data_IF_734078509612
#
_entry.id   IF_734078509612
#
_cell.length_a   1.000
_cell.length_b   1.000
_cell.length_c   1.000
_cell.angle_alpha   90.00
_cell.angle_beta   90.00
_cell.angle_gamma   90.00
#
_symmetry.space_group_name_H-M   'P 1'
#
loop_
_entity.id
_entity.type
_entity.pdbx_description
1 polymer ?
#
# COMPACT_ATOMS: atom_id res chain seq x y z
N UNK A 1 20.05 -13.01 -13.67
CA UNK A 1 18.61 -13.51 -13.82
C UNK A 1 17.81 -13.78 -12.48
N UNK A 2 18.33 -14.68 -12.07
CA UNK A 2 18.04 -15.30 -10.69
C UNK A 2 17.42 -14.19 -9.82
N UNK A 3 18.43 -13.45 -9.39
CA UNK A 3 17.59 -12.00 -8.78
C UNK A 3 16.16 -11.43 -9.22
N UNK A 4 16.49 -11.48 -10.60
CA UNK A 4 15.55 -10.26 -10.97
C UNK A 4 14.18 -11.21 -11.09
N UNK A 5 14.33 -12.67 -11.13
CA UNK A 5 12.94 -13.79 -10.83
C UNK A 5 12.62 -13.81 -9.94
N UNK A 6 13.15 -14.01 -8.42
CA UNK A 6 12.85 -13.99 -7.26
C UNK A 6 12.32 -12.21 -6.72
N UNK A 7 12.67 -11.50 -7.07
CA UNK A 7 11.79 -10.17 -7.09
C UNK A 7 10.88 -9.78 -7.53
N UNK A 8 10.34 -10.15 -8.51
CA UNK A 8 9.34 -10.32 -9.66
C UNK A 8 8.27 -11.55 -9.10
N UNK A 9 8.83 -12.27 -8.10
CA UNK A 9 8.01 -13.78 -7.63
C UNK A 9 7.81 -14.81 -8.75
N UNK A 10 8.59 -14.81 -9.70
CA UNK A 10 8.29 -15.84 -10.94
C UNK A 10 9.68 -16.97 -10.70
N UNK A 11 9.45 -17.88 -10.95
CA UNK A 11 10.41 -19.06 -11.12
C UNK A 11 11.27 -18.23 -12.66
N UNK A 12 12.46 -19.14 -12.56
CA UNK A 12 13.68 -18.30 -13.17
C UNK A 12 12.97 -18.66 -14.73
N UNK A 13 12.43 -19.61 -14.91
CA UNK A 13 11.95 -20.43 -16.54
C UNK A 13 10.70 -19.62 -16.97
N UNK A 14 9.97 -19.23 -15.77
CA UNK A 14 8.67 -18.07 -16.19
C UNK A 14 9.51 -16.41 -16.16
N UNK A 15 10.60 -16.08 -15.91
CA UNK A 15 10.70 -14.65 -15.71
C UNK A 15 11.99 -14.74 -16.97
N UNK A 16 12.10 -15.77 -17.19
CA UNK A 16 13.04 -16.10 -18.82
C UNK A 16 12.24 -15.78 -20.17
N UNK A 17 10.83 -16.46 -19.53
CA UNK A 17 10.17 -16.40 -20.98
C UNK A 17 9.50 -15.49 -20.75
N UNK A 18 9.03 -14.63 -19.86
CA UNK A 18 8.01 -13.25 -19.79
C UNK A 18 8.89 -12.34 -20.83
N UNK A 19 10.68 -12.46 -20.43
CA UNK A 19 11.67 -11.39 -20.81
C UNK A 19 11.61 -11.56 -22.00
N UNK A 20 11.83 -12.82 -22.43
CA UNK A 20 11.97 -13.07 -24.17
C UNK A 20 10.85 -12.47 -24.77
N UNK A 21 9.48 -12.50 -24.11
CA UNK A 21 8.01 -12.34 -25.27
C UNK A 21 7.96 -10.82 -25.02
N UNK A 22 8.42 -10.29 -24.47
CA UNK A 22 8.42 -8.36 -23.70
C UNK A 22 7.25 -8.80 -23.10
N UNK A 23 6.73 -9.48 -22.03
CA UNK A 23 5.74 -9.11 -21.26
C UNK A 23 6.41 -8.38 -19.77
N UNK A 24 5.13 -7.77 -19.40
CA UNK A 24 5.92 -6.98 -18.55
C UNK A 24 5.84 -7.67 -17.09
N UNK A 25 7.42 -7.31 -16.33
CA UNK A 25 7.56 -7.71 -15.38
C UNK A 25 7.20 -6.92 -13.81
N UNK A 26 6.01 -6.95 -13.04
CA UNK A 26 6.16 -6.33 -12.16
C UNK A 26 6.64 -6.94 -10.95
N UNK A 27 7.59 -5.98 -10.62
CA UNK A 27 8.35 -6.40 -9.07
C UNK A 27 7.35 -6.40 -8.06
N UNK A 28 7.44 -7.43 -7.44
CA UNK A 28 6.98 -7.87 -6.27
C UNK A 28 7.18 -6.81 -4.94
N UNK A 29 6.36 -6.01 -4.41
CA UNK A 29 6.26 -5.36 -3.10
C UNK A 29 7.09 -6.31 -2.17
N UNK A 30 8.27 -5.94 -1.74
CA UNK A 30 8.99 -6.43 -0.76
C UNK A 30 8.40 -6.35 0.74
N UNK A 31 8.82 -7.60 1.63
CA UNK A 31 7.85 -7.76 2.52
C UNK A 31 8.22 -6.65 3.82
N UNK A 32 8.81 -6.07 3.76
CA UNK A 32 8.66 -4.37 3.94
C UNK A 32 8.00 -3.65 3.78
N UNK A 33 8.04 -3.58 2.30
CA UNK A 33 7.06 -2.60 2.04
C UNK A 33 5.80 -3.15 2.08
N UNK A 34 5.46 -4.37 2.03
CA UNK A 34 3.88 -4.94 2.24
C UNK A 34 3.16 -4.89 3.87
N UNK A 35 4.36 -5.05 5.10
CA UNK A 35 4.35 -4.15 6.20
C UNK A 35 3.87 -3.07 6.38
N UNK A 36 4.98 -2.10 5.87
CA UNK A 36 4.64 -0.54 6.05
C UNK A 36 2.75 -0.82 5.30
N UNK A 37 2.69 -1.00 3.85
CA UNK A 37 1.33 -0.96 3.47
C UNK A 37 0.35 -1.38 4.44
N UNK A 38 0.43 -2.24 5.28
CA UNK A 38 -0.33 -2.54 6.75
C UNK A 38 -0.53 -1.73 7.54
N UNK A 39 0.56 -1.58 8.14
CA UNK A 39 0.46 -0.23 8.86
C UNK A 39 -0.22 0.90 8.91
N UNK A 40 -0.07 1.50 7.45
CA UNK A 40 -0.63 2.77 6.89
C UNK A 40 -2.52 2.21 6.53
N UNK A 41 -2.24 1.06 6.25
CA UNK A 41 -4.19 0.40 6.10
C UNK A 41 -4.64 0.51 7.52
N UNK A 42 -4.16 0.05 8.49
CA UNK A 42 -4.44 0.07 10.15
C UNK A 42 -4.66 1.65 10.86
N UNK A 43 -3.69 2.66 10.24
CA UNK A 43 -3.57 3.84 10.67
C UNK A 43 -4.96 4.58 10.14
N UNK A 44 -5.21 4.26 8.93
CA UNK A 44 -6.64 5.12 8.16
C UNK A 44 -7.24 4.42 8.96
N UNK A 45 -7.75 3.24 9.21
CA UNK A 45 -8.80 2.92 9.89
C UNK A 45 -9.20 3.55 11.16
N UNK A 46 -7.98 3.55 12.16
CA UNK A 46 -7.92 3.87 13.60
C UNK A 46 -8.40 5.75 13.55
N UNK A 47 -7.76 6.40 12.46
CA UNK A 47 -7.91 7.69 12.42
C UNK A 47 -9.52 7.75 12.26
N UNK A 48 -10.17 7.21 11.17
CA UNK A 48 -11.45 7.16 10.50
C UNK A 48 -12.56 6.70 11.77
N UNK A 49 -11.78 6.00 12.78
CA UNK A 49 -12.78 5.48 14.27
C UNK A 49 -12.57 6.54 15.19
N UNK A 50 -11.48 7.33 15.58
CA UNK A 50 -11.69 8.79 16.07
C UNK A 50 -12.42 9.57 15.56
N UNK A 51 -12.64 10.06 14.26
CA UNK A 51 -12.79 11.00 13.51
C UNK A 51 -14.44 10.80 13.66
N UNK A 52 -14.65 9.73 13.91
CA UNK A 52 -16.50 9.18 14.23
C UNK A 52 -16.61 9.56 15.44
N UNK A 53 -16.07 9.05 16.23
CA UNK A 53 -16.14 9.23 18.03
C UNK A 53 -16.29 10.80 18.09
N UNK A 54 -15.45 11.73 17.55
CA UNK A 54 -15.32 13.11 17.77
C UNK A 54 -16.14 13.64 17.13
N UNK A 55 -16.76 13.25 16.22
CA UNK A 55 -17.63 14.14 15.41
C UNK A 55 -18.93 15.19 15.57
N UNK A 56 -19.33 14.81 16.76
CA UNK A 56 -20.53 15.56 17.25
C UNK A 56 -19.78 16.44 18.80
N UNK A 57 -18.75 15.79 19.78
CA UNK A 57 -17.99 16.02 20.45
C UNK A 57 -16.81 17.70 19.97
N UNK A 58 -16.16 17.36 19.17
CA UNK A 58 -15.34 18.27 18.50
C UNK A 58 -15.19 18.15 17.01
N UNK A 59 -16.34 19.00 16.17
CA UNK A 59 -16.01 18.65 14.80
C UNK A 59 -14.50 19.29 14.20
N UNK A 60 -14.13 20.15 14.80
CA UNK A 60 -12.53 20.41 14.60
C UNK A 60 -11.39 19.37 14.35
N UNK A 61 -11.44 19.04 15.60
CA UNK A 61 -10.80 17.81 15.95
C UNK A 61 -11.13 16.58 14.74
N UNK A 62 -12.47 16.28 14.97
CA UNK A 62 -13.05 15.03 13.58
C UNK A 62 -12.25 15.45 12.03
N UNK A 63 -12.35 16.81 11.75
CA UNK A 63 -12.07 17.60 10.78
C UNK A 63 -10.39 17.38 10.19
N UNK A 64 -9.88 17.43 11.31
CA UNK A 64 -8.16 17.24 11.34
C UNK A 64 -7.88 15.87 10.98
N UNK A 65 -8.45 14.93 11.74
CA UNK A 65 -8.37 13.57 11.85
C UNK A 65 -8.78 13.16 10.26
N UNK A 66 -10.13 13.33 10.19
CA UNK A 66 -10.35 12.60 8.68
C UNK A 66 -9.19 13.50 7.71
N UNK A 67 -8.94 14.21 7.82
CA UNK A 67 -7.66 15.02 6.62
C UNK A 67 -6.55 14.40 7.08
N UNK A 68 -6.26 13.93 8.03
CA UNK A 68 -5.05 12.91 7.79
C UNK A 68 -5.16 11.21 7.64
N UNK A 69 -6.50 11.25 7.74
CA UNK A 69 -7.06 9.71 6.97
C UNK A 69 -6.76 9.92 5.63
N UNK A 70 -7.62 10.96 4.97
CA UNK A 70 -7.64 11.08 3.31
C UNK A 70 -6.25 10.97 3.19
N UNK A 71 -5.27 11.71 3.61
CA UNK A 71 -3.88 12.01 2.82
C UNK A 71 -3.35 10.37 3.20
N UNK A 72 -3.39 9.60 3.95
CA UNK A 72 -2.86 8.46 4.02
C UNK A 72 -3.53 7.00 3.04
N UNK A 73 -4.55 7.62 2.87
CA UNK A 73 -5.41 7.05 1.77
C UNK A 73 -4.87 6.94 0.21
N UNK A 74 -4.54 8.51 0.15
CA UNK A 74 -3.84 9.17 -1.45
C UNK A 74 -2.50 8.50 -1.47
N UNK A 75 -2.28 8.15 -0.27
CA UNK A 75 -0.58 7.58 -0.31
C UNK A 75 -0.82 6.27 -0.75
N UNK A 76 -1.65 5.21 -0.11
CA UNK A 76 -1.89 3.66 -0.42
C UNK A 76 -2.29 3.16 -1.54
N UNK A 77 -3.29 4.80 -2.51
CA UNK A 77 -3.77 4.45 -3.81
C UNK A 77 -2.59 4.73 -4.60
N UNK A 78 -1.73 5.60 -4.68
CA UNK A 78 -0.50 5.01 -5.07
C UNK A 78 0.51 4.24 -5.14
N UNK A 79 0.38 2.99 -4.52
CA UNK A 79 1.08 1.75 -4.16
C UNK A 79 0.26 0.85 -4.90
N UNK A 80 -0.98 0.92 -5.61
CA UNK A 80 -1.78 -0.19 -5.98
C UNK A 80 -2.17 0.48 -7.57
#
# INVERSE_FOLDING_TARGET
MLIKAKKSGLTLSEYCRRSAFGLDITERLSDDQIAIYKTLLQFHNNFKWIGNMFRKKDPHLASAVYKLAKEIKSHLQKIT
#
